data_IF_901479238435
#
_entry.id   IF_901479238435
#
_cell.length_a   1.000
_cell.length_b   1.000
_cell.length_c   1.000
_cell.angle_alpha   90.00
_cell.angle_beta   90.00
_cell.angle_gamma   90.00
#
_symmetry.space_group_name_H-M   'P 1'
#
loop_
_entity.id
_entity.type
_entity.pdbx_description
1 polymer ?
#
# COMPACT_ATOMS: atom_id res chain seq x y z
N UNK A 1 -32.45 -30.35 44.32
CA UNK A 1 -31.01 -30.08 43.63
C UNK A 1 -31.55 -29.24 42.36
N UNK A 2 -30.37 -27.43 43.27
CA UNK A 2 -30.50 -26.81 42.26
C UNK A 2 -28.77 -26.87 41.70
N UNK A 3 -29.16 -26.94 39.75
CA UNK A 3 -28.11 -27.16 38.92
C UNK A 3 -27.83 -25.49 39.14
N UNK A 4 -25.94 -25.51 39.80
CA UNK A 4 -25.56 -24.35 39.32
C UNK A 4 -24.80 -24.06 38.08
N UNK A 5 -25.17 -23.16 36.94
CA UNK A 5 -24.75 -23.04 36.18
C UNK A 5 -23.21 -22.09 36.13
N UNK A 6 -22.13 -22.88 36.27
CA UNK A 6 -20.75 -21.78 35.91
C UNK A 6 -20.66 -21.29 34.76
N UNK A 7 -20.72 -19.99 34.48
CA UNK A 7 -20.86 -19.12 33.43
C UNK A 7 -19.05 -19.00 33.65
N UNK A 8 -18.67 -19.72 32.12
CA UNK A 8 -17.14 -19.49 32.13
C UNK A 8 -17.12 -17.99 31.38
N UNK A 9 -16.07 -17.35 32.16
CA UNK A 9 -16.29 -16.16 31.50
C UNK A 9 -14.48 -16.04 30.62
N UNK A 10 -14.29 -16.45 29.52
CA UNK A 10 -13.30 -16.53 28.42
C UNK A 10 -12.91 -15.26 28.53
N UNK A 11 -11.88 -14.38 29.25
CA UNK A 11 -11.14 -13.43 29.35
C UNK A 11 -10.27 -13.26 27.99
N UNK A 12 -10.99 -13.07 26.75
CA UNK A 12 -10.32 -12.28 25.58
C UNK A 12 -9.31 -11.17 25.62
N UNK A 13 -8.06 -11.24 26.60
CA UNK A 13 -7.49 -10.26 26.85
C UNK A 13 -6.88 -9.59 25.33
N UNK A 14 -6.70 -8.15 25.02
CA UNK A 14 -6.21 -7.67 23.83
C UNK A 14 -5.14 -8.57 23.25
N UNK A 15 -5.70 -8.87 21.87
CA UNK A 15 -4.09 -9.99 21.43
C UNK A 15 -2.84 -8.89 21.33
N UNK A 16 -1.85 -9.33 21.58
CA UNK A 16 -0.45 -8.51 21.67
C UNK A 16 -0.14 -8.25 20.11
N UNK A 17 -0.08 -6.97 20.03
CA UNK A 17 0.55 -6.48 18.95
C UNK A 17 2.10 -7.23 18.65
N UNK A 18 1.85 -7.51 16.82
CA UNK A 18 3.22 -7.84 16.26
C UNK A 18 4.27 -7.26 16.57
N UNK A 19 5.48 -8.13 16.97
CA UNK A 19 6.83 -7.30 16.94
C UNK A 19 6.81 -7.23 15.88
N UNK A 20 7.23 -5.97 14.95
CA UNK A 20 8.14 -5.49 14.28
C UNK A 20 9.50 -5.80 14.31
N UNK A 21 10.52 -6.04 13.11
CA UNK A 21 11.44 -5.62 12.82
C UNK A 21 12.30 -4.67 11.81
N UNK A 22 13.08 -3.61 12.42
CA UNK A 22 13.54 -2.27 11.36
C UNK A 22 15.17 -2.34 11.42
N UNK A 23 15.51 -1.93 10.63
CA UNK A 23 17.02 -1.95 10.03
C UNK A 23 17.67 -0.33 10.20
N UNK A 24 18.79 -0.06 11.64
CA UNK A 24 19.40 0.68 11.19
C UNK A 24 20.51 1.06 10.22
N UNK A 25 20.34 2.19 9.48
CA UNK A 25 21.35 2.19 8.25
C UNK A 25 22.12 3.73 8.15
N UNK A 26 23.17 3.24 8.27
CA UNK A 26 24.35 4.03 7.98
C UNK A 26 25.79 3.23 6.94
N UNK A 27 25.39 2.23 5.64
CA UNK A 27 25.73 0.93 5.72
C UNK A 27 24.88 0.26 7.34
N UNK A 28 23.90 -1.27 7.42
CA UNK A 28 24.00 -1.82 8.30
C UNK A 28 25.34 -1.87 9.67
N UNK A 29 24.34 -0.85 10.55
CA UNK A 29 25.17 -0.70 11.74
C UNK A 29 24.97 -2.02 13.00
N UNK A 30 25.92 -2.75 13.11
CA UNK A 30 25.91 -3.64 14.23
C UNK A 30 26.46 -3.07 15.13
N UNK A 31 26.01 -3.33 16.71
CA UNK A 31 27.02 -3.65 18.19
C UNK A 31 25.71 -1.75 18.86
N UNK A 32 25.29 -1.23 18.01
CA UNK A 32 24.40 -0.16 19.01
C UNK A 32 22.62 -0.83 20.10
N UNK A 33 23.23 0.17 21.27
CA UNK A 33 22.59 -0.45 22.17
C UNK A 33 21.31 0.03 21.40
N UNK A 34 20.04 -0.55 22.02
CA UNK A 34 18.41 0.07 21.54
C UNK A 34 17.69 0.14 22.68
N UNK A 35 16.82 0.48 22.61
CA UNK A 35 15.74 0.42 23.60
C UNK A 35 14.27 1.10 23.27
N UNK A 36 13.35 0.06 22.70
CA UNK A 36 11.61 0.74 22.03
C UNK A 36 10.85 0.65 22.99
N UNK A 37 11.02 0.83 24.15
CA UNK A 37 10.04 0.88 25.68
C UNK A 37 9.75 -0.99 25.61
N UNK A 38 9.16 -1.56 24.95
CA UNK A 38 9.15 -2.81 24.63
C UNK A 38 10.37 -4.24 24.28
N UNK A 39 11.35 -3.59 23.69
CA UNK A 39 12.31 -4.73 23.03
C UNK A 39 13.99 -3.46 23.77
N UNK A 40 14.67 -4.17 24.38
CA UNK A 40 15.82 -3.91 24.64
C UNK A 40 17.01 -4.62 23.78
N UNK A 41 18.05 -4.29 22.87
CA UNK A 41 18.95 -5.19 22.62
C UNK A 41 19.64 -4.35 21.77
N UNK A 42 20.82 -5.20 21.13
CA UNK A 42 21.93 -4.46 20.29
C UNK A 42 21.71 -4.86 19.06
N UNK A 43 21.84 -3.83 18.30
CA UNK A 43 21.67 -4.00 16.71
C UNK A 43 22.59 -5.28 16.03
N UNK A 44 22.03 -6.05 14.86
CA UNK A 44 22.43 -7.32 14.87
C UNK A 44 23.31 -6.79 13.50
N UNK A 45 24.39 -7.68 12.70
CA UNK A 45 25.03 -7.41 11.40
C UNK A 45 24.46 -6.88 10.44
N UNK A 46 23.86 -7.15 10.60
CA UNK A 46 22.37 -6.26 9.03
C UNK A 46 21.46 -5.57 9.95
N UNK A 47 22.09 -5.30 11.18
CA UNK A 47 21.58 -3.16 11.26
C UNK A 47 20.15 -3.77 11.94
N UNK A 48 19.56 -5.07 12.04
CA UNK A 48 18.06 -5.30 13.14
C UNK A 48 18.08 -5.42 14.22
N UNK A 49 16.81 -4.33 14.07
CA UNK A 49 15.84 -4.19 15.79
C UNK A 49 14.76 -4.60 16.04
N UNK A 50 14.54 -4.83 17.11
CA UNK A 50 12.69 -5.04 17.18
C UNK A 50 12.28 -3.88 17.94
N UNK A 51 10.93 -3.24 17.45
CA UNK A 51 9.63 -2.94 17.96
C UNK A 51 8.07 -3.35 17.71
N UNK A 52 7.40 -2.56 18.85
CA UNK A 52 6.05 -2.61 18.04
C UNK A 52 5.55 -0.87 17.46
N UNK A 53 4.62 -1.17 16.71
CA UNK A 53 3.81 0.16 16.17
C UNK A 53 3.63 0.89 16.88
N UNK A 54 4.31 2.24 16.45
CA UNK A 54 4.02 3.47 17.80
C UNK A 54 4.81 3.68 18.53
N UNK A 55 5.68 2.82 19.13
CA UNK A 55 7.17 3.05 19.79
C UNK A 55 7.92 4.28 19.70
N UNK A 56 8.70 4.38 20.17
CA UNK A 56 9.94 5.51 20.41
C UNK A 56 10.99 4.57 20.75
N UNK A 57 11.98 4.21 19.66
CA UNK A 57 13.42 3.71 19.79
C UNK A 57 14.26 4.82 19.87
N UNK A 58 14.98 4.28 21.05
CA UNK A 58 16.30 4.95 21.42
C UNK A 58 17.80 4.43 20.74
N UNK A 59 18.48 4.94 20.25
CA UNK A 59 19.92 3.78 19.91
C UNK A 59 20.89 5.09 20.81
N UNK A 60 22.01 4.08 21.14
CA UNK A 60 22.98 4.47 22.12
C UNK A 60 24.59 3.63 21.54
N UNK A 61 25.41 4.02 21.93
CA UNK A 61 26.68 3.53 22.33
C UNK A 61 27.18 3.12 23.57
N UNK A 62 26.80 2.23 24.17
CA UNK A 62 26.78 2.16 25.70
C UNK A 62 26.04 3.25 25.88
N UNK A 63 26.72 4.31 27.27
CA UNK A 63 25.62 5.30 27.69
C UNK A 63 25.49 6.84 27.19
N UNK A 64 25.87 6.67 25.44
CA UNK A 64 25.94 7.45 25.09
C UNK A 64 24.76 7.64 24.21
N UNK A 65 23.90 8.34 23.97
CA UNK A 65 22.41 8.20 23.30
C UNK A 65 22.72 9.24 21.73
N UNK A 66 22.75 8.51 20.98
CA UNK A 66 22.79 9.00 19.57
C UNK A 66 21.19 9.57 19.15
N UNK A 67 20.16 9.13 19.43
CA UNK A 67 19.67 10.21 19.03
C UNK A 67 17.85 8.84 19.17
N UNK A 68 16.94 9.41 19.00
CA UNK A 68 15.61 8.54 18.90
C UNK A 68 14.87 8.65 17.77
N UNK A 69 13.94 8.00 17.36
CA UNK A 69 12.58 8.34 16.45
C UNK A 69 11.79 7.27 16.42
N UNK A 70 10.13 7.21 15.76
CA UNK A 70 9.45 6.39 16.05
C UNK A 70 9.81 5.17 15.57
N UNK A 71 9.71 3.82 16.11
CA UNK A 71 9.84 2.52 15.01
C UNK A 71 9.63 2.55 13.30
N UNK A 72 10.11 2.33 12.82
CA UNK A 72 10.36 2.13 11.60
C UNK A 72 10.99 0.69 11.31
N UNK A 73 10.25 0.17 9.63
CA UNK A 73 10.94 -0.71 9.18
C UNK A 73 13.01 -0.56 8.61
N UNK A 74 12.65 1.05 8.40
CA UNK A 74 14.24 1.15 8.37
C UNK A 74 14.35 2.69 8.94
N UNK A 75 15.74 2.72 9.58
CA UNK A 75 15.79 3.88 10.46
C UNK A 75 17.18 3.85 9.85
N UNK A 76 17.62 5.94 9.86
CA UNK A 76 19.07 6.27 9.37
C UNK A 76 19.32 7.32 10.26
N UNK A 77 20.60 7.86 10.66
CA UNK A 77 20.88 8.61 11.49
C UNK A 77 19.95 10.40 10.75
N UNK A 78 19.09 9.93 9.68
CA UNK A 78 18.06 11.33 9.51
C UNK A 78 16.72 11.26 9.88
N UNK A 79 16.45 10.64 10.35
CA UNK A 79 15.04 9.74 11.36
C UNK A 79 15.85 10.60 13.04
N UNK A 80 17.01 10.07 13.30
CA UNK A 80 17.24 10.19 14.67
C UNK A 80 17.67 12.09 14.84
N UNK A 81 17.71 12.51 13.68
CA UNK A 81 18.04 13.86 13.58
C UNK A 81 17.02 14.57 13.45
N UNK A 82 15.52 13.97 13.16
CA UNK A 82 14.70 15.05 12.69
C UNK A 82 14.36 15.44 11.43
N UNK A 83 15.46 15.17 10.54
CA UNK A 83 15.32 16.14 9.82
C UNK A 83 14.95 14.73 8.00
N UNK A 84 15.31 15.55 7.45
CA UNK A 84 14.97 14.67 5.96
C UNK A 84 16.35 15.39 5.28
N UNK A 85 16.94 16.41 5.27
CA UNK A 85 17.96 16.67 4.70
C UNK A 85 19.36 15.84 4.96
N UNK A 86 19.73 15.29 3.90
CA UNK A 86 21.53 14.51 4.25
C UNK A 86 22.30 15.43 4.62
N UNK A 87 22.39 16.91 4.62
CA UNK A 87 23.44 17.32 4.70
C UNK A 87 23.09 17.89 6.12
N UNK A 88 22.23 17.77 7.02
CA UNK A 88 21.87 18.00 8.68
C UNK A 88 22.89 17.87 9.23
N UNK A 89 23.75 18.92 10.06
CA UNK A 89 24.48 18.71 10.85
C UNK A 89 24.20 17.72 12.15
N UNK A 90 23.19 17.62 12.96
CA UNK A 90 23.11 16.38 13.69
C UNK A 90 23.12 14.67 12.88
N UNK A 91 22.90 14.77 12.07
CA UNK A 91 22.49 13.64 11.18
C UNK A 91 24.57 13.28 10.66
N UNK A 92 25.27 14.17 10.27
CA UNK A 92 26.29 14.14 10.02
C UNK A 92 27.54 13.84 10.91
N UNK A 93 27.15 14.19 12.48
CA UNK A 93 27.79 14.38 13.50
C UNK A 93 27.56 12.98 13.86
N UNK A 94 26.26 12.10 13.48
CA UNK A 94 26.39 10.63 13.94
C UNK A 94 27.19 9.84 13.18
N UNK A 95 26.96 10.32 11.97
CA UNK A 95 27.77 9.30 10.64
C UNK A 95 29.05 9.60 10.84
N UNK A 96 29.47 10.95 11.64
CA UNK A 96 31.17 10.71 11.53
C UNK A 96 31.62 9.75 12.98
N UNK A 97 30.74 10.03 13.57
CA UNK A 97 31.09 9.07 14.74
C UNK A 97 30.61 7.51 14.93
N UNK A 98 30.20 7.22 13.54
CA UNK A 98 29.83 5.82 13.58
C UNK A 98 30.98 5.08 12.86
N UNK A 99 31.29 6.21 11.34
CA UNK A 99 32.53 5.94 10.89
C UNK A 99 33.92 6.14 10.98
N UNK A 100 33.93 6.23 12.42
CA UNK A 100 35.46 6.82 13.52
C UNK A 100 35.17 5.57 14.22
N UNK A 101 34.30 4.85 14.61
CA UNK A 101 34.05 3.85 15.71
C UNK A 101 34.24 2.37 14.64
N UNK A 102 33.76 2.44 13.97
CA UNK A 102 33.68 1.39 12.92
C UNK A 102 35.28 0.25 13.19
N UNK A 103 35.21 -0.84 13.27
CA UNK A 103 36.21 -1.96 14.18
C UNK A 103 37.20 -1.73 12.81
N UNK A 104 37.09 -2.39 11.71
CA UNK A 104 38.00 -2.05 10.86
C UNK A 104 38.32 -0.77 9.70
N UNK A 105 37.33 -0.19 9.81
CA UNK A 105 37.42 0.87 9.36
C UNK A 105 36.96 0.99 7.69
N UNK A 106 35.85 0.27 7.55
CA UNK A 106 35.14 -0.39 6.01
C UNK A 106 34.34 -0.37 5.86
N UNK A 107 33.60 1.15 5.52
CA UNK A 107 31.88 1.09 6.12
C UNK A 107 31.13 0.30 4.86
N UNK A 108 31.41 -0.26 3.85
CA UNK A 108 31.18 -1.18 2.71
C UNK A 108 31.03 -2.50 3.05
N UNK A 109 31.69 -3.08 3.94
CA UNK A 109 31.23 -4.15 4.81
C UNK A 109 30.26 -4.21 5.65
N UNK A 110 29.66 -3.06 6.05
CA UNK A 110 28.93 -2.61 7.31
C UNK A 110 29.79 -1.30 7.99
N UNK A 111 29.06 -1.36 9.33
CA UNK A 111 29.72 -0.66 10.28
C UNK A 111 29.51 -1.69 11.79
N UNK A 112 30.91 -1.89 12.06
CA UNK A 112 30.72 -2.35 13.73
C UNK A 112 31.17 -1.70 14.66
N UNK A 113 30.11 -1.40 15.66
CA UNK A 113 30.83 -0.59 17.43
C UNK A 113 31.09 -1.97 17.89
N UNK A 114 32.38 -2.25 18.04
CA UNK A 114 33.00 -3.07 19.20
C UNK A 114 32.47 -3.06 20.53
N UNK A 115 32.17 -3.93 21.09
CA UNK A 115 31.57 -3.98 22.41
C UNK A 115 32.74 -3.02 23.42
N UNK A 116 33.77 -3.34 23.54
CA UNK A 116 34.98 -3.03 24.16
C UNK A 116 34.96 -1.13 23.99
N UNK A 117 35.07 -0.68 22.56
CA UNK A 117 34.72 0.39 22.08
C UNK A 117 33.77 1.15 22.74
N UNK A 118 32.17 0.50 22.65
CA UNK A 118 31.20 1.17 23.32
C UNK A 118 30.94 1.17 24.41
N UNK A 119 31.91 0.17 25.44
CA UNK A 119 32.07 0.06 26.97
C UNK A 119 32.73 1.61 27.61
N UNK A 120 33.51 2.34 26.40
CA UNK A 120 33.97 3.08 27.21
C UNK A 120 33.32 4.71 27.38
N UNK A 121 32.04 4.75 26.33
CA UNK A 121 31.35 5.94 26.80
C UNK A 121 30.06 5.08 27.86
N UNK A 122 30.57 5.59 29.35
CA UNK A 122 30.11 5.37 30.39
C UNK A 122 29.24 6.01 31.15
N UNK A 123 29.54 7.90 30.42
CA UNK A 123 28.98 8.60 30.76
C UNK A 123 27.14 9.38 30.69
N UNK A 124 26.54 8.92 31.10
CA UNK A 124 25.16 9.01 30.08
C UNK A 124 24.83 10.39 29.69
N UNK A 125 24.83 10.77 28.55
CA UNK A 125 24.50 12.00 27.81
C UNK A 125 24.24 11.85 26.55
N UNK A 126 23.52 13.13 25.62
CA UNK A 126 23.34 12.53 24.27
C UNK A 126 24.27 13.28 23.13
N UNK A 127 24.82 12.69 22.42
CA UNK A 127 26.06 13.15 21.24
C UNK A 127 25.37 14.94 21.37
N UNK A 128 24.29 14.89 21.27
CA UNK A 128 24.48 16.64 20.96
C UNK A 128 25.03 17.09 22.08
N UNK A 129 24.74 17.13 23.06
CA UNK A 129 25.77 17.68 24.45
C UNK A 129 27.18 17.60 24.46
N UNK A 130 27.54 16.26 24.27
CA UNK A 130 28.99 15.62 24.39
C UNK A 130 30.37 16.91 23.80
N UNK A 131 29.84 17.78 23.36
CA UNK A 131 31.54 19.15 22.79
C UNK A 131 31.71 18.73 21.32
N UNK A 132 32.86 18.90 21.39
CA UNK A 132 33.36 18.46 19.90
C UNK A 132 33.51 16.87 20.15
N UNK A 133 33.26 16.15 19.03
CA UNK A 133 33.64 14.86 18.83
C UNK A 133 34.83 14.18 18.93
N UNK A 134 36.11 15.34 18.58
CA UNK A 134 37.50 14.53 18.75
C UNK A 134 37.79 14.85 20.72
N UNK A 135 37.35 15.88 21.01
CA UNK A 135 37.12 15.65 22.72
C UNK A 135 36.21 14.98 23.42
N UNK A 136 35.71 13.96 23.07
CA UNK A 136 34.74 12.95 23.08
C UNK A 136 35.20 12.06 23.07
N UNK A 137 35.73 11.19 21.65
CA UNK A 137 36.75 10.49 21.87
C UNK A 137 38.12 10.33 22.56
N UNK A 138 38.78 11.41 23.02
CA UNK A 138 39.89 11.78 23.73
C UNK A 138 39.31 11.60 25.32
N UNK A 139 38.36 11.99 26.03
CA UNK A 139 37.93 11.72 26.85
C UNK A 139 37.35 10.39 27.45
N UNK A 140 36.84 9.26 26.55
CA UNK A 140 36.59 8.21 26.24
C UNK A 140 37.72 7.23 25.67
N UNK A 141 39.02 7.53 26.17
CA UNK A 141 40.66 6.80 25.54
C UNK A 141 40.24 6.24 24.19
N UNK A 142 39.43 7.12 23.30
CA UNK A 142 39.71 6.07 22.00
C UNK A 142 40.71 6.70 21.17
N UNK A 143 42.06 6.26 20.95
CA UNK A 143 43.16 7.34 19.92
C UNK A 143 42.33 6.48 18.23
N UNK A 144 41.67 6.87 18.10
CA UNK A 144 41.00 7.08 16.66
C UNK A 144 41.19 8.28 16.09
N UNK A 145 41.70 8.40 14.36
CA UNK A 145 41.50 9.70 13.60
C UNK A 145 39.94 9.51 13.43
N UNK A 146 39.22 11.04 13.60
CA UNK A 146 37.76 11.22 13.61
C UNK A 146 38.19 11.55 11.83
N UNK A 147 36.77 10.54 11.56
CA UNK A 147 36.11 11.16 10.42
C UNK A 147 36.20 13.03 10.07
N UNK A 148 36.25 13.06 8.47
CA UNK A 148 36.27 14.23 8.24
C UNK A 148 34.86 14.46 7.64
N UNK A 149 34.12 15.63 8.02
CA UNK A 149 32.84 15.78 7.84
C UNK A 149 32.40 15.65 6.11
N UNK A 150 33.39 15.87 5.44
CA UNK A 150 33.20 15.65 3.67
C UNK A 150 33.12 14.07 3.31
N UNK A 151 33.83 13.31 4.03
CA UNK A 151 33.95 11.73 3.69
C UNK A 151 32.58 11.55 4.32
N UNK A 152 32.30 11.91 5.54
CA UNK A 152 31.05 11.20 6.32
C UNK A 152 29.46 11.82 5.49
N UNK A 153 29.78 12.90 4.80
CA UNK A 153 28.59 13.25 4.15
C UNK A 153 28.42 12.52 2.83
N UNK A 154 29.75 12.15 2.57
CA UNK A 154 29.62 11.19 0.34
C UNK A 154 29.33 10.07 1.09
N UNK A 155 29.91 9.05 1.98
CA UNK A 155 29.33 8.54 2.85
C UNK A 155 27.69 7.69 2.88
N UNK A 156 27.05 8.90 3.57
CA UNK A 156 26.10 9.21 4.25
C UNK A 156 24.88 9.36 2.70
N UNK A 157 25.15 10.21 1.76
CA UNK A 157 24.59 9.97 0.35
C UNK A 157 25.00 8.73 -0.17
N UNK A 158 25.73 8.31 0.00
CA UNK A 158 26.10 6.58 -0.85
C UNK A 158 25.26 5.75 -0.50
N UNK A 159 24.75 5.60 0.56
CA UNK A 159 24.34 5.08 1.72
C UNK A 159 22.32 5.40 1.57
N UNK A 160 22.11 6.30 2.17
CA UNK A 160 20.57 6.71 1.34
C UNK A 160 20.64 6.41 -0.18
N UNK A 161 21.22 6.40 -1.01
CA UNK A 161 21.20 6.18 -2.76
C UNK A 161 20.83 4.70 -2.55
N UNK A 162 21.79 4.04 -2.00
CA UNK A 162 21.76 2.52 -1.78
C UNK A 162 20.26 2.01 -1.40
N UNK A 163 19.61 2.43 -0.03
CA UNK A 163 18.81 2.50 0.57
C UNK A 163 17.73 2.91 -0.48
N UNK A 164 17.54 3.60 -1.20
CA UNK A 164 16.32 4.05 -2.34
C UNK A 164 16.58 2.87 -3.53
N UNK A 165 17.27 2.60 -3.82
CA UNK A 165 17.72 1.48 -4.74
C UNK A 165 17.16 0.14 -4.46
N UNK A 166 17.31 -0.34 -3.29
CA UNK A 166 17.29 -1.34 -2.71
C UNK A 166 15.34 -1.22 -1.94
N UNK A 167 14.88 -0.37 -2.20
CA UNK A 167 13.31 -0.18 -1.51
C UNK A 167 12.61 -1.22 -2.75
N UNK A 168 11.79 -2.06 -2.13
CA UNK A 168 11.12 -2.41 -3.27
C UNK A 168 10.31 -1.71 -4.08
N UNK A 169 10.82 -2.09 -5.40
CA UNK A 169 10.27 -1.36 -6.35
C UNK A 169 8.50 -1.36 -6.47
N UNK A 170 8.57 0.32 -5.83
CA UNK A 170 6.80 0.40 -6.11
C UNK A 170 5.67 -0.72 -6.38
N UNK A 171 5.22 -1.52 -6.27
CA UNK A 171 4.41 -2.61 -6.80
C UNK A 171 3.79 -1.50 -8.08
N UNK A 172 2.73 -0.43 -7.59
CA UNK A 172 2.10 0.36 -8.21
C UNK A 172 3.29 1.70 -8.98
N UNK A 173 3.03 1.38 -10.62
CA UNK A 173 3.27 2.86 -11.53
C UNK A 173 2.05 3.78 -11.55
N UNK A 174 2.37 4.92 -11.09
CA UNK A 174 1.02 5.96 -11.48
C UNK A 174 1.44 6.08 -12.53
N UNK A 175 0.64 6.35 -13.66
CA UNK A 175 0.16 6.83 -15.15
C UNK A 175 -0.28 8.06 -15.15
N UNK A 176 0.15 8.83 -16.10
CA UNK A 176 -0.77 9.96 -16.42
C UNK A 176 -2.17 9.35 -17.31
N UNK A 177 -3.46 10.56 -17.01
CA UNK A 177 -4.62 10.33 -17.54
C UNK A 177 -4.83 10.63 -19.09
N UNK A 178 -3.69 11.30 -19.91
CA UNK A 178 -3.59 11.97 -21.22
C UNK A 178 -3.39 10.46 -21.98
N UNK A 179 -2.19 9.85 -21.82
CA UNK A 179 -1.22 9.00 -22.60
C UNK A 179 -0.29 8.21 -21.80
N UNK A 180 -0.73 8.08 -20.39
CA UNK A 180 0.15 6.37 -20.01
C UNK A 180 1.23 7.05 -19.37
N UNK A 181 2.19 7.97 -19.54
CA UNK A 181 3.47 8.27 -19.35
C UNK A 181 3.12 8.08 -17.66
N UNK A 182 4.63 7.53 -17.59
CA UNK A 182 4.79 6.91 -16.12
C UNK A 182 4.84 8.39 -15.06
N UNK A 183 4.52 8.50 -14.09
CA UNK A 183 4.59 9.87 -12.96
C UNK A 183 5.47 9.87 -11.85
N UNK A 184 6.87 10.54 -11.65
CA UNK A 184 7.91 10.65 -10.83
C UNK A 184 7.38 11.34 -9.98
N UNK A 185 7.39 11.50 -9.05
CA UNK A 185 7.01 12.50 -8.03
C UNK A 185 5.65 13.71 -8.08
N UNK A 186 5.25 14.60 -6.85
CA UNK A 186 3.97 14.42 -7.32
C UNK A 186 3.41 16.13 -7.47
N UNK A 187 2.49 16.18 -8.37
CA UNK A 187 1.45 17.31 -8.47
C UNK A 187 0.43 16.87 -8.91
N UNK A 188 0.70 16.01 -10.24
CA UNK A 188 -0.57 15.27 -10.95
C UNK A 188 -0.80 14.48 -10.43
N UNK A 189 -2.83 14.05 -10.25
CA UNK A 189 -3.22 12.83 -10.08
C UNK A 189 -3.05 11.81 -10.95
N UNK A 190 -3.08 10.63 -11.08
CA UNK A 190 -3.06 9.13 -11.79
C UNK A 190 -4.42 9.10 -12.28
N UNK A 191 -4.14 9.01 -14.12
CA UNK A 191 -5.63 8.44 -14.26
C UNK A 191 -5.61 6.98 -13.98
N UNK A 192 -4.70 5.86 -14.37
CA UNK A 192 -4.21 4.64 -14.30
C UNK A 192 -3.01 4.55 -13.73
N UNK A 193 -2.80 3.13 -12.94
CA UNK A 193 -1.72 2.63 -12.41
C UNK A 193 -1.64 1.02 -12.77
N UNK A 194 0.38 1.12 -13.20
CA UNK A 194 0.53 -0.17 -13.38
C UNK A 194 0.81 -0.68 -12.15
N UNK A 195 0.23 -2.25 -11.98
CA UNK A 195 0.68 -3.53 -10.64
C UNK A 195 1.90 -4.44 -11.91
N UNK A 196 2.94 -3.69 -11.07
CA UNK A 196 4.37 -4.26 -11.85
C UNK A 196 4.09 -5.57 -11.50
N UNK A 197 2.91 -6.38 -10.49
CA UNK A 197 3.39 -7.83 -9.76
C UNK A 197 1.98 -8.89 -10.72
N UNK A 198 1.12 -7.94 -11.28
CA UNK A 198 0.28 -8.70 -11.98
C UNK A 198 0.43 -8.82 -13.17
N UNK A 199 1.05 -7.42 -13.81
CA UNK A 199 1.20 -6.72 -14.83
C UNK A 199 -0.33 -5.77 -15.50
N UNK A 200 -1.04 -6.31 -14.72
CA UNK A 200 -2.50 -5.23 -14.90
C UNK A 200 -2.48 -3.78 -14.69
N UNK A 201 -3.36 -3.40 -15.56
CA UNK A 201 -3.44 -1.63 -15.25
C UNK A 201 -4.58 -1.36 -14.93
N UNK A 202 -4.75 -0.56 -13.84
CA UNK A 202 -5.65 -0.35 -12.91
C UNK A 202 -6.36 0.88 -13.23
N UNK A 203 -7.92 1.29 -12.94
CA UNK A 203 -8.23 2.20 -13.28
C UNK A 203 -8.13 3.48 -11.64
N UNK A 204 -7.64 4.60 -11.93
CA UNK A 204 -7.82 5.40 -10.68
C UNK A 204 -8.60 6.62 -10.79
N UNK A 205 -9.45 6.89 -9.99
CA UNK A 205 -10.65 7.69 -10.46
C UNK A 205 -10.62 9.19 -10.28
N UNK A 206 -11.26 9.57 -10.93
CA UNK A 206 -11.22 10.98 -11.30
C UNK A 206 -12.13 11.91 -9.67
N UNK A 207 -11.86 13.27 -9.45
CA UNK A 207 -12.62 13.62 -8.18
C UNK A 207 -14.29 14.18 -8.95
N UNK A 208 -14.17 14.28 -10.64
CA UNK A 208 -15.07 14.70 -10.84
C UNK A 208 -15.73 14.17 -12.62
N UNK A 209 -16.50 14.36 -12.85
CA UNK A 209 -16.92 13.84 -14.19
C UNK A 209 -17.20 12.38 -14.47
N UNK A 210 -17.22 11.43 -15.21
CA UNK A 210 -17.43 10.51 -15.93
C UNK A 210 -17.06 9.40 -14.45
N UNK A 211 -15.79 9.57 -14.52
CA UNK A 211 -14.92 8.74 -13.97
C UNK A 211 -14.88 9.47 -12.03
N UNK A 212 -15.51 9.86 -11.74
CA UNK A 212 -15.75 9.98 -10.39
C UNK A 212 -15.82 9.12 -9.51
N UNK A 213 -15.16 9.70 -8.41
CA UNK A 213 -14.83 8.20 -7.48
C UNK A 213 -15.73 8.58 -6.21
N UNK A 214 -16.80 9.44 -6.40
CA UNK A 214 -18.22 9.31 -5.52
C UNK A 214 -18.84 8.16 -6.28
N UNK A 215 -19.50 8.15 -7.45
CA UNK A 215 -20.26 7.34 -8.50
C UNK A 215 -20.55 5.57 -7.63
N UNK A 216 -21.51 4.99 -8.01
CA UNK A 216 -22.10 4.19 -8.04
C UNK A 216 -23.09 3.73 -8.95
N UNK A 217 -22.97 2.43 -9.22
CA UNK A 217 -24.01 1.90 -10.72
C UNK A 217 -24.12 0.65 -10.12
N UNK A 218 -25.39 -0.50 -10.96
CA UNK A 218 -25.70 -1.30 -11.43
C UNK A 218 -25.18 -1.49 -11.72
N UNK A 219 -25.17 -3.50 -11.75
CA UNK A 219 -24.76 -4.51 -12.34
C UNK A 219 -25.83 -4.84 -13.92
N UNK A 220 -26.87 -4.72 -13.22
CA UNK A 220 -27.87 -4.96 -14.82
C UNK A 220 -29.20 -4.02 -14.28
N UNK A 221 -29.95 -3.93 -15.85
CA UNK A 221 -31.12 -3.72 -15.69
C UNK A 221 -32.38 -4.25 -15.46
N UNK A 222 -32.59 -4.35 -13.73
CA UNK A 222 -33.44 -5.96 -13.09
C UNK A 222 -33.99 -5.25 -11.72
N UNK A 223 -35.13 -4.48 -11.36
CA UNK A 223 -35.77 -4.22 -9.97
C UNK A 223 -35.38 -3.18 -9.95
N UNK A 224 -36.59 -2.23 -9.48
CA UNK A 224 -37.30 -1.33 -9.00
C UNK A 224 -35.63 0.19 -8.60
N UNK A 225 -35.08 0.74 -9.06
CA UNK A 225 -34.55 1.79 -9.00
C UNK A 225 -34.37 2.92 -7.67
N UNK A 226 -34.16 2.15 -6.56
CA UNK A 226 -34.21 2.77 -5.30
C UNK A 226 -33.22 3.70 -5.27
N UNK A 227 -33.45 4.93 -5.35
CA UNK A 227 -32.25 5.76 -4.69
C UNK A 227 -30.88 5.23 -3.83
N UNK A 228 -29.47 5.46 -4.33
CA UNK A 228 -28.96 6.06 -5.44
C UNK A 228 -28.05 5.05 -5.78
N UNK A 229 -28.31 4.83 -6.80
CA UNK A 229 -27.07 4.65 -7.79
C UNK A 229 -26.99 6.14 -8.06
N UNK A 230 -25.30 6.76 -7.73
CA UNK A 230 -24.52 7.91 -8.57
C UNK A 230 -23.67 7.72 -9.74
N UNK A 231 -23.89 8.33 -10.54
CA UNK A 231 -23.40 8.28 -12.29
C UNK A 231 -23.42 9.33 -12.80
N UNK A 232 -22.57 9.27 -13.60
CA UNK A 232 -22.08 11.13 -14.50
C UNK A 232 -23.64 11.45 -15.49
N UNK A 233 -23.40 12.83 -15.02
CA UNK A 233 -24.82 13.46 -16.06
C UNK A 233 -25.00 12.57 -17.28
N UNK A 234 -26.05 12.59 -17.50
CA UNK A 234 -26.10 12.14 -18.62
C UNK A 234 -26.04 10.45 -18.98
N UNK A 235 -25.85 9.93 -17.90
CA UNK A 235 -25.77 8.29 -18.18
C UNK A 235 -27.22 7.84 -16.92
N UNK A 236 -28.55 8.30 -17.70
CA UNK A 236 -29.73 7.66 -16.85
C UNK A 236 -29.87 6.87 -17.06
N UNK A 237 -29.49 5.64 -16.82
CA UNK A 237 -29.57 4.14 -16.49
C UNK A 237 -28.87 3.79 -15.34
N UNK A 238 -27.90 4.13 -15.29
CA UNK A 238 -26.70 4.12 -14.10
C UNK A 238 -25.92 2.82 -14.09
N UNK A 239 -25.97 1.89 -15.29
CA UNK A 239 -25.51 0.73 -15.41
C UNK A 239 -24.40 0.89 -15.61
N UNK A 240 -23.22 -0.35 -14.61
CA UNK A 240 -22.04 -0.28 -15.06
C UNK A 240 -21.66 -0.69 -16.38
N UNK A 241 -22.03 -1.11 -17.25
CA UNK A 241 -22.14 -1.57 -18.97
C UNK A 241 -21.85 -0.59 -19.53
N UNK A 242 -22.94 0.80 -19.29
CA UNK A 242 -22.62 1.90 -20.48
C UNK A 242 -21.57 2.91 -19.51
N UNK A 243 -21.16 2.55 -18.29
CA UNK A 243 -19.96 3.48 -17.95
C UNK A 243 -18.91 2.73 -18.26
N UNK A 244 -18.41 1.50 -18.76
CA UNK A 244 -17.06 0.54 -19.22
C UNK A 244 -16.93 1.57 -20.40
N UNK A 245 -18.36 1.33 -21.40
CA UNK A 245 -18.11 1.82 -22.81
C UNK A 245 -17.82 3.14 -22.96
N UNK A 246 -17.87 4.31 -22.22
CA UNK A 246 -17.96 5.83 -21.67
C UNK A 246 -16.58 5.95 -21.69
N UNK A 247 -16.09 4.65 -20.63
CA UNK A 247 -14.78 5.16 -20.22
C UNK A 247 -13.80 4.61 -21.34
N UNK A 248 -14.02 3.75 -22.36
CA UNK A 248 -13.48 2.92 -23.54
C UNK A 248 -13.16 4.22 -24.84
N UNK A 249 -14.43 5.41 -24.72
CA UNK A 249 -14.39 6.09 -25.65
C UNK A 249 -13.37 7.07 -25.45
N UNK A 250 -12.58 7.50 -23.82
CA UNK A 250 -12.20 8.35 -23.55
C UNK A 250 -11.00 8.02 -23.73
N UNK A 251 -10.31 6.71 -23.76
CA UNK A 251 -8.85 6.77 -24.54
C UNK A 251 -8.47 6.62 -22.74
N UNK A 252 -8.75 6.15 -21.87
CA UNK A 252 -8.21 6.50 -20.29
C UNK A 252 -6.41 5.88 -20.73
N UNK A 253 -5.66 6.80 -20.28
CA UNK A 253 -4.20 6.62 -19.89
C UNK A 253 -3.55 5.51 -21.96
N UNK A 254 -4.39 7.22 -22.46
CA UNK A 254 -3.78 6.71 -23.85
C UNK A 254 -3.79 5.48 -24.83
N UNK A 255 -5.02 4.52 -24.46
CA UNK A 255 -5.05 3.39 -24.91
C UNK A 255 -6.28 3.46 -25.69
N UNK A 256 -6.12 3.15 -26.54
CA UNK A 256 -7.45 2.55 -27.63
C UNK A 256 -7.61 1.67 -27.64
N UNK A 257 -9.16 1.24 -27.43
CA UNK A 257 -9.66 -0.41 -26.92
C UNK A 257 -10.42 -0.11 -28.66
N UNK A 258 -10.74 0.53 -29.43
CA UNK A 258 -11.29 0.05 -30.56
C UNK A 258 -10.31 -0.14 -31.51
N UNK A 259 -8.99 -0.40 -30.98
CA UNK A 259 -7.62 -1.09 -32.25
C UNK A 259 -7.43 -2.64 -30.98
N UNK A 260 -7.55 -2.44 -29.62
CA UNK A 260 -7.39 -3.75 -28.49
C UNK A 260 -8.08 -4.72 -29.06
N UNK A 261 -8.13 -5.87 -29.55
CA UNK A 261 -9.35 -6.65 -29.65
C UNK A 261 -9.02 -7.21 -28.21
N UNK A 262 -10.36 -7.64 -28.07
CA UNK A 262 -10.52 -8.62 -26.90
C UNK A 262 -10.63 -8.23 -25.34
N UNK A 263 -9.66 -9.19 -24.39
CA UNK A 263 -9.55 -8.96 -23.06
C UNK A 263 -8.93 -7.83 -22.51
N UNK A 264 -7.92 -7.42 -23.32
CA UNK A 264 -6.81 -6.44 -23.26
C UNK A 264 -7.16 -4.45 -23.30
N UNK A 265 -8.69 -4.58 -23.62
CA UNK A 265 -9.78 -3.25 -23.50
C UNK A 265 -9.76 -3.31 -22.15
N UNK A 266 -10.42 -1.58 -21.71
CA UNK A 266 -11.09 -1.69 -20.31
C UNK A 266 -12.28 -2.07 -20.14
N UNK A 267 -12.50 -2.80 -18.73
CA UNK A 267 -13.29 -4.49 -18.33
C UNK A 267 -13.25 -3.49 -17.11
N UNK A 268 -14.63 -4.70 -16.65
CA UNK A 268 -14.61 -4.93 -15.62
C UNK A 268 -13.57 -5.99 -15.04
N UNK A 269 -13.19 -6.71 -13.80
CA UNK A 269 -12.00 -7.58 -13.05
C UNK A 269 -12.94 -8.57 -13.17
N UNK A 270 -12.05 -9.94 -13.27
CA UNK A 270 -12.50 -10.38 -12.53
C UNK A 270 -12.70 -10.72 -10.57
N UNK A 271 -13.51 -11.89 -10.52
CA UNK A 271 -12.95 -11.64 -8.63
C UNK A 271 -11.88 -11.50 -8.04
N UNK A 272 -10.82 -12.79 -9.10
CA UNK A 272 -9.50 -13.21 -8.61
C UNK A 272 -8.74 -11.54 -8.73
N UNK A 273 -8.41 -11.21 -10.11
CA UNK A 273 -7.87 -10.03 -10.32
C UNK A 273 -8.26 -9.08 -9.17
N UNK A 274 -9.83 -8.43 -9.37
CA UNK A 274 -9.91 -6.82 -7.82
C UNK A 274 -9.41 -8.12 -6.73
N UNK A 275 -9.54 -8.78 -6.25
CA UNK A 275 -8.64 -9.38 -5.05
C UNK A 275 -7.47 -9.49 -4.92
N UNK A 276 -6.68 -9.13 -6.53
CA UNK A 276 -5.44 -8.79 -6.00
C UNK A 276 -4.53 -7.97 -5.48
N UNK A 277 -5.80 -7.01 -5.17
CA UNK A 277 -5.86 -5.22 -4.39
C UNK A 277 -5.11 -5.23 -3.25
N UNK A 278 -6.21 -6.18 -2.84
CA UNK A 278 -6.58 -6.56 -1.11
C UNK A 278 -5.28 -6.53 -0.17
N UNK A 279 -5.04 -5.58 0.14
CA UNK A 279 -3.83 -5.78 1.45
C UNK A 279 -4.77 -5.20 2.61
N UNK A 280 -4.31 -6.09 3.97
CA UNK A 280 -4.98 -5.67 4.87
C UNK A 280 -4.23 -5.20 5.62
N UNK A 281 -3.08 -4.73 5.36
CA UNK A 281 -1.93 -3.64 6.18
C UNK A 281 -2.14 -2.83 6.05
N UNK A 282 -3.30 -1.99 5.19
CA UNK A 282 -3.67 -0.58 4.31
C UNK A 282 -4.86 -0.52 5.49
N UNK A 283 -5.36 -1.22 5.92
CA UNK A 283 -7.15 -1.74 6.46
C UNK A 283 -7.05 -1.05 8.44
N UNK A 284 -7.71 0.68 7.86
CA UNK A 284 -7.94 1.06 8.99
C UNK A 284 -9.45 1.14 9.07
N UNK A 285 -9.90 0.38 10.50
CA UNK A 285 -11.47 0.68 10.87
C UNK A 285 -12.36 1.85 11.21
N UNK A 286 -11.16 2.38 12.15
CA UNK A 286 -11.65 3.39 13.06
C UNK A 286 -11.45 4.82 12.37
N UNK A 287 -10.78 5.17 10.96
CA UNK A 287 -10.85 6.17 9.87
C UNK A 287 -11.28 5.51 8.95
N UNK A 288 -12.45 4.60 8.72
CA UNK A 288 -12.90 4.12 7.16
C UNK A 288 -11.90 3.57 6.04
N UNK A 289 -10.86 3.72 6.51
CA UNK A 289 -9.38 3.66 5.30
C UNK A 289 -10.05 2.00 4.37
N UNK A 290 -9.90 1.82 3.91
CA UNK A 290 -10.05 0.41 2.65
C UNK A 290 -8.74 -0.62 2.85
N UNK A 291 -8.97 -1.77 2.93
CA UNK A 291 -8.13 -2.52 2.63
C UNK A 291 -7.42 -2.66 1.54
N UNK A 292 -6.47 -1.52 0.89
CA UNK A 292 -5.53 -1.53 -0.63
C UNK A 292 -4.44 -0.57 -0.10
N UNK A 293 -4.13 -0.70 -1.43
CA UNK A 293 -2.70 0.67 -1.40
C UNK A 293 -3.85 2.00 -1.66
N UNK A 294 -3.07 3.23 -0.61
CA UNK A 294 -4.05 3.82 -0.70
C UNK A 294 -3.27 5.34 -1.33
N UNK A 295 -2.04 4.89 -1.50
CA UNK A 295 -0.76 5.73 -2.34
C UNK A 295 -0.90 5.28 -3.71
N UNK A 296 -1.65 4.43 -4.08
CA UNK A 296 -1.40 3.72 -5.36
C UNK A 296 -3.02 3.94 -5.92
N UNK A 297 -4.20 4.17 -4.89
CA UNK A 297 -5.33 4.61 -5.21
C UNK A 297 -5.96 5.29 -4.53
N UNK A 298 -5.66 6.76 -4.12
CA UNK A 298 -6.40 7.48 -3.22
C UNK A 298 -8.08 7.71 -3.30
N UNK A 299 -8.43 7.46 -4.18
CA UNK A 299 -9.86 6.79 -4.48
C UNK A 299 -10.78 6.23 -4.07
N UNK A 300 -9.79 5.23 -3.03
CA UNK A 300 -10.63 3.98 -2.75
C UNK A 300 -11.50 4.12 -1.59
N UNK A 301 -12.31 3.47 -1.62
CA UNK A 301 -13.16 3.59 0.10
C UNK A 301 -13.56 2.02 0.50
N UNK A 302 -13.60 1.78 1.34
CA UNK A 302 -14.40 0.71 1.97
C UNK A 302 -15.43 0.12 1.97
N UNK A 303 -15.58 -0.59 1.01
CA UNK A 303 -16.65 -0.63 0.44
C UNK A 303 -16.76 -1.91 -0.48
N UNK A 304 -18.09 -2.01 -1.26
CA UNK A 304 -18.12 -3.09 -2.20
C UNK A 304 -17.91 -2.36 -3.83
N UNK A 305 -17.04 -3.24 -4.15
CA UNK A 305 -16.78 -3.08 -6.10
C UNK A 305 -17.48 -4.00 -6.97
N UNK A 306 -17.77 -3.55 -7.74
CA UNK A 306 -18.72 -4.81 -8.56
C UNK A 306 -17.79 -5.44 -10.02
N UNK A 307 -17.21 -6.97 -9.73
CA UNK A 307 -16.77 -7.49 -10.49
C UNK A 307 -17.51 -7.78 -11.62
N UNK A 308 -17.13 -8.17 -13.17
CA UNK A 308 -17.54 -9.41 -14.40
C UNK A 308 -17.87 -10.76 -13.91
N UNK A 309 -17.94 -10.98 -13.11
CA UNK A 309 -17.92 -12.32 -12.61
C UNK A 309 -19.59 -12.60 -12.09
N UNK A 310 -19.90 -13.12 -12.98
CA UNK A 310 -21.37 -13.38 -12.45
C UNK A 310 -21.95 -14.88 -11.29
N UNK A 311 -22.81 -14.93 -10.25
CA UNK A 311 -22.99 -15.58 -9.81
C UNK A 311 -24.29 -16.57 -9.84
N UNK A 312 -24.94 -15.79 -9.86
CA UNK A 312 -26.59 -16.24 -10.39
C UNK A 312 -27.44 -15.53 -11.72
N UNK A 313 -28.32 -15.66 -12.07
CA UNK A 313 -29.63 -15.04 -12.72
C UNK A 313 -29.69 -13.52 -12.14
N UNK A 314 -29.41 -13.65 -10.84
CA UNK A 314 -30.17 -12.44 -9.63
C UNK A 314 -28.99 -12.13 -8.87
N UNK A 315 -27.93 -12.02 -9.34
CA UNK A 315 -26.82 -12.11 -8.60
C UNK A 315 -24.99 -11.74 -9.39
N UNK A 316 -24.32 -10.47 -8.44
CA UNK A 316 -23.27 -10.85 -9.52
C UNK A 316 -22.29 -10.81 -8.58
N UNK A 317 -21.00 -11.12 -8.25
CA UNK A 317 -19.55 -11.35 -7.03
C UNK A 317 -18.96 -9.76 -7.43
N UNK A 318 -19.40 -9.30 -6.14
CA UNK A 318 -18.55 -8.69 -5.51
C UNK A 318 -17.50 -8.39 -5.24
N UNK A 319 -16.10 -7.22 -4.92
CA UNK A 319 -15.09 -7.66 -4.05
C UNK A 319 -15.15 -6.49 -2.98
N UNK A 320 -15.61 -6.83 -1.66
CA UNK A 320 -15.17 -6.29 -0.85
C UNK A 320 -14.30 -5.10 -0.53
N UNK A 321 -13.67 -3.72 -0.55
CA UNK A 321 -12.19 -3.61 0.45
C UNK A 321 -12.71 -3.00 2.03
N UNK A 322 -13.46 -3.96 2.66
CA UNK A 322 -13.84 -3.60 4.13
C UNK A 322 -13.36 -4.75 4.74
N UNK A 323 -14.16 -5.58 6.09
CA UNK A 323 -13.30 -6.36 6.70
C UNK A 323 -14.40 -7.76 6.19
N UNK A 324 -15.15 -7.81 5.17
CA UNK A 324 -16.24 -8.60 4.90
C UNK A 324 -15.21 -10.19 4.02
N UNK A 325 -14.33 -9.68 3.58
CA UNK A 325 -13.36 -10.73 3.02
C UNK A 325 -11.93 -11.08 4.17
N UNK A 326 -12.19 -11.09 5.00
CA UNK A 326 -11.80 -11.81 6.60
C UNK A 326 -12.45 -12.72 7.09
N UNK A 327 -13.44 -13.01 6.55
CA UNK A 327 -14.46 -14.32 6.95
C UNK A 327 -15.17 -14.93 5.91
N UNK A 328 -15.02 -14.45 4.50
CA UNK A 328 -15.66 -14.58 3.55
C UNK A 328 -14.77 -14.91 2.39
N UNK A 329 -14.53 -15.79 1.35
CA UNK A 329 -14.06 -16.37 0.72
C UNK A 329 -14.46 -15.61 -0.72
N UNK A 330 -15.64 -15.71 -1.11
CA UNK A 330 -16.89 -15.03 -1.97
C UNK A 330 -17.76 -14.37 -1.15
N UNK A 331 -18.17 -13.22 -2.56
CA UNK A 331 -19.74 -13.03 -1.86
C UNK A 331 -20.00 -12.31 -3.40
N UNK A 332 -21.51 -12.36 -3.10
CA UNK A 332 -22.37 -11.45 -4.14
C UNK A 332 -23.45 -11.08 -3.71
N UNK A 333 -23.37 -9.74 -4.78
CA UNK A 333 -25.14 -8.61 -4.46
C UNK A 333 -25.81 -9.14 -5.65
N UNK A 334 -26.67 -8.21 -5.17
CA UNK A 334 -28.15 -8.61 -5.54
C UNK A 334 -28.02 -7.50 -6.82
N UNK A 335 -28.68 -7.83 -7.77
CA UNK A 335 -28.77 -6.67 -8.99
C UNK A 335 -29.73 -5.56 -8.61
N UNK A 336 -30.51 -5.29 -7.56
CA UNK A 336 -30.92 -4.04 -7.48
C UNK A 336 -30.04 -3.78 -6.53
N UNK A 337 -28.58 -3.68 -6.15
CA UNK A 337 -28.06 -3.17 -5.43
C UNK A 337 -26.83 -1.79 -6.40
N UNK A 338 -26.59 -0.74 -5.59
CA UNK A 338 -25.74 -0.05 -6.21
C UNK A 338 -24.59 -0.62 -5.54
N UNK A 339 -23.42 -0.53 -6.35
CA UNK A 339 -21.81 -0.79 -5.79
C UNK A 339 -20.92 0.33 -6.40
N UNK A 340 -19.30 0.37 -6.38
CA UNK A 340 -18.58 1.09 -7.17
C UNK A 340 -18.52 0.46 -7.92
N UNK A 341 -17.68 0.90 -9.00
CA UNK A 341 -16.63 -0.10 -10.11
C UNK A 341 -15.41 0.84 -10.16
N UNK A 342 -13.83 -0.40 -10.42
CA UNK A 342 -13.03 -0.20 -10.99
C UNK A 342 -12.66 -1.05 -12.35
N UNK A 343 -12.45 0.15 -12.69
CA UNK A 343 -11.98 -0.78 -14.32
C UNK A 343 -10.72 -1.07 -14.04
N UNK A 344 -10.40 -2.55 -15.05
CA UNK A 344 -9.04 -3.46 -15.13
C UNK A 344 -9.06 -3.21 -16.92
N UNK A 345 -7.59 -3.35 -17.14
CA UNK A 345 -6.78 -3.50 -18.49
C UNK A 345 -5.40 -4.71 -18.19
N UNK A 346 -5.61 -5.22 -19.16
CA UNK A 346 -4.34 -6.08 -19.66
C UNK A 346 -4.64 -7.73 -19.67
N UNK A 347 -3.61 -8.47 -19.43
CA UNK A 347 -3.95 -9.90 -19.76
C UNK A 347 -4.62 -10.33 -18.59
N UNK A 348 -6.24 -11.06 -19.15
CA UNK A 348 -7.12 -11.38 -17.95
C UNK A 348 -5.84 -12.78 -17.14
N UNK A 349 -6.39 -12.97 -15.88
CA UNK A 349 -5.75 -13.77 -15.14
C UNK A 349 -6.59 -14.87 -14.87
N UNK A 350 -6.27 -16.21 -15.36
CA UNK A 350 -6.87 -17.03 -15.61
C UNK A 350 -7.97 -17.35 -13.95
N UNK A 351 -8.86 -17.39 -14.25
CA UNK A 351 -10.05 -18.33 -12.83
C UNK A 351 -9.30 -19.28 -12.58
N UNK A 352 -9.33 -19.85 -11.14
CA UNK A 352 -8.97 -20.70 -10.41
C UNK A 352 -10.58 -21.27 -10.63
N UNK A 353 -10.17 -22.40 -10.50
CA UNK A 353 -11.49 -23.79 -10.83
C UNK A 353 -12.45 -23.26 -9.54
N UNK A 354 -13.66 -23.13 -9.93
CA UNK A 354 -14.67 -22.94 -8.49
C UNK A 354 -14.82 -24.01 -7.76
N UNK A 355 -14.83 -24.51 -6.18
CA UNK A 355 -14.41 -25.72 -5.38
C UNK A 355 -15.83 -26.30 -5.82
N UNK A 356 -16.51 -26.27 -6.43
CA UNK A 356 -18.27 -27.02 -6.75
C UNK A 356 -18.64 -26.38 -8.04
N UNK A 357 -18.79 -27.83 -8.84
CA UNK A 357 -18.72 -28.00 -10.15
C UNK A 357 -20.07 -26.93 -10.72
N UNK A 358 -19.82 -26.03 -11.86
CA UNK A 358 -21.15 -25.11 -11.93
C UNK A 358 -20.93 -23.93 -12.98
N UNK A 359 -19.45 -24.23 -13.63
CA UNK A 359 -19.51 -23.16 -14.90
C UNK A 359 -19.81 -23.80 -15.91
N UNK A 360 -21.42 -23.40 -16.21
CA UNK A 360 -22.00 -23.09 -17.39
C UNK A 360 -21.50 -21.75 -18.57
N UNK A 361 -20.11 -21.90 -19.30
CA UNK A 361 -19.97 -20.71 -20.17
C UNK A 361 -21.32 -20.21 -20.66
N UNK A 362 -21.64 -19.30 -20.00
CA UNK A 362 -22.60 -18.47 -21.15
C UNK A 362 -22.21 -17.43 -22.42
N UNK A 363 -22.47 -17.14 -23.04
CA UNK A 363 -21.91 -16.90 -24.57
C UNK A 363 -21.43 -15.08 -24.45
N UNK A 364 -20.91 -14.53 -24.69
CA UNK A 364 -20.01 -13.55 -25.02
C UNK A 364 -21.12 -12.57 -25.08
N UNK A 365 -21.28 -11.25 -24.19
CA UNK A 365 -21.79 -10.25 -24.21
C UNK A 365 -22.89 -9.49 -25.81
N UNK A 366 -23.99 -9.54 -25.58
CA UNK A 366 -23.87 -9.22 -27.11
C UNK A 366 -24.66 -7.69 -26.82
N UNK A 367 -24.32 -6.71 -27.67
CA UNK A 367 -24.91 -5.61 -27.71
C UNK A 367 -26.18 -5.64 -28.40
N UNK A 368 -26.97 -4.87 -27.50
CA UNK A 368 -28.28 -4.41 -27.94
C UNK A 368 -28.09 -3.44 -29.58
N UNK A 369 -28.25 -4.16 -30.82
CA UNK A 369 -28.26 -2.94 -31.89
C UNK A 369 -29.78 -2.51 -31.36
N UNK A 370 -29.46 -1.32 -31.98
CA UNK A 370 -30.86 -0.28 -31.94
C UNK A 370 -30.95 -0.65 -33.57
N UNK A 371 -32.17 -1.19 -33.65
CA UNK A 371 -33.11 -0.70 -34.26
C UNK A 371 -34.83 -0.23 -33.98
N UNK A 372 -35.23 0.48 -34.46
CA UNK A 372 -36.18 1.64 -34.25
C UNK A 372 -37.99 1.00 -34.51
N UNK A 373 -38.93 1.42 -34.30
CA UNK A 373 -40.22 1.18 -33.27
C UNK A 373 -40.88 0.48 -34.78
N UNK A 374 -41.50 -0.76 -34.73
CA UNK A 374 -43.16 -1.22 -35.65
C UNK A 374 -43.98 -1.18 -35.04
N UNK A 375 -44.81 -0.22 -35.43
CA UNK A 375 -45.91 -0.11 -35.57
C UNK A 375 -47.23 -1.33 -35.19
N UNK A 376 -47.70 -1.72 -34.41
CA UNK A 376 -49.07 -2.57 -33.53
C UNK A 376 -50.32 -2.07 -34.45
N UNK A 377 -50.17 -2.60 -35.63
CA UNK A 377 -52.16 -2.46 -36.15
C UNK A 377 -52.28 -3.83 -35.90
N UNK A 378 -53.43 -3.91 -34.87
CA UNK A 378 -54.49 -4.73 -34.48
C UNK A 378 -55.52 -5.49 -35.67
N UNK A 379 -55.27 -6.13 -36.15
CA UNK A 379 -56.16 -7.14 -36.85
C UNK A 379 -56.82 -8.16 -36.17
N UNK A 380 -58.66 -7.66 -35.98
CA UNK A 380 -59.44 -8.42 -35.37
C UNK A 380 -60.13 -9.06 -36.64
N UNK A 381 -60.38 -10.57 -36.58
CA UNK A 381 -61.15 -11.63 -37.07
C UNK A 381 -62.67 -10.51 -36.97
N UNK A 382 -63.20 -11.17 -38.10
CA UNK A 382 -64.55 -12.11 -38.54
C UNK A 382 -64.39 -12.92 -39.64
N UNK A 383 -65.04 -14.11 -39.42
CA UNK A 383 -66.20 -14.44 -38.83
C UNK A 383 -65.98 -15.99 -38.45
#
# INVERSE_FOLDING_TARGET
MAACLVLAACSGGPAAQPVRTGVFVDSPVAGLDYDSGSHTGKTTASGEFHYLDGETVVFRIGKLELGRSLGAAQLTPLQLAGSQDPAEPKALRQVQLLLTLDEDGNPDNGIQIAAETATRFSRSQSLEQAGELKTLLNQAGIARRLVSVDRAANHFRLSLAALRAQAPTPRFTPMAEADGTPLNGSAQRAGCVQDRQTGLIWEVKAEKGLRSQFHSYYVSAGGNPQPPAQCAAGQTDCLLASYVQAVRQQKLCGFDDETAGGDRGWRLPSERELKTLLDWSQRDKAQGLPALDRYAFPDAAATFYWTGTSHSEESTVAVAFDDTHRSLGSLSLGHGQAARGRLVRGPKLADEPLPHGGAKSSPGYVAVRSDSPSTLRAAGRPL
#
